data_IF_400597456018
#
_entry.id   IF_400597456018
#
_cell.length_a   1.000
_cell.length_b   1.000
_cell.length_c   1.000
_cell.angle_alpha   90.00
_cell.angle_beta   90.00
_cell.angle_gamma   90.00
#
_symmetry.space_group_name_H-M   'P 1'
#
loop_
_entity.id
_entity.type
_entity.pdbx_description
1 polymer ?
#
# COMPACT_ATOMS: atom_id res chain seq x y z
N UNK A 1 -50.29 -33.70 8.17
CA UNK A 1 -49.23 -33.75 7.66
C UNK A 1 -48.30 -33.08 8.06
N UNK A 2 -47.44 -33.90 8.78
CA UNK A 2 -46.30 -33.45 9.54
C UNK A 2 -44.74 -33.42 8.97
N UNK A 3 -44.49 -32.48 8.32
CA UNK A 3 -43.46 -31.85 7.36
C UNK A 3 -42.64 -32.90 8.40
N UNK A 4 -41.22 -33.59 8.19
CA UNK A 4 -40.15 -34.10 8.58
C UNK A 4 -39.05 -33.28 8.08
N UNK A 5 -39.21 -32.15 9.29
CA UNK A 5 -37.72 -30.92 8.89
C UNK A 5 -36.24 -32.35 9.03
N UNK A 6 -35.79 -32.07 7.68
CA UNK A 6 -34.48 -32.70 7.28
C UNK A 6 -33.51 -31.82 7.64
N UNK A 7 -32.77 -32.11 9.27
CA UNK A 7 -31.96 -31.32 9.94
C UNK A 7 -30.72 -32.24 8.77
N UNK A 8 -29.80 -30.50 8.82
CA UNK A 8 -28.60 -30.52 8.04
C UNK A 8 -27.53 -31.85 8.67
N UNK A 9 -27.18 -32.81 8.13
CA UNK A 9 -25.90 -34.02 9.25
C UNK A 9 -24.90 -32.98 9.77
N UNK A 10 -24.42 -33.41 11.04
CA UNK A 10 -22.67 -33.57 11.90
C UNK A 10 -21.95 -33.69 10.13
N UNK A 11 -22.42 -34.67 9.73
CA UNK A 11 -21.02 -35.40 8.31
C UNK A 11 -20.88 -34.11 7.31
N UNK A 12 -22.10 -33.60 6.92
CA UNK A 12 -22.35 -32.66 6.15
C UNK A 12 -21.21 -31.17 6.48
N UNK A 13 -21.55 -30.78 7.60
CA UNK A 13 -21.24 -29.80 7.86
C UNK A 13 -19.33 -30.09 8.25
N UNK A 14 -19.41 -31.65 8.89
CA UNK A 14 -17.33 -31.63 8.83
C UNK A 14 -16.85 -31.26 7.53
N UNK A 15 -17.63 -32.25 6.64
CA UNK A 15 -17.04 -32.40 4.94
C UNK A 15 -16.85 -30.54 4.39
N UNK A 16 -18.22 -29.66 4.48
CA UNK A 16 -17.85 -28.52 4.52
C UNK A 16 -16.53 -27.80 5.25
N UNK A 17 -16.37 -27.46 6.16
CA UNK A 17 -15.48 -27.19 7.26
C UNK A 17 -14.05 -27.29 6.31
N UNK A 18 -14.45 -28.91 6.13
CA UNK A 18 -12.65 -29.48 5.92
C UNK A 18 -12.04 -28.97 4.29
N UNK A 19 -12.87 -28.56 3.62
CA UNK A 19 -13.23 -28.10 1.85
C UNK A 19 -12.54 -26.22 2.06
N UNK A 20 -13.54 -25.75 3.04
CA UNK A 20 -13.40 -24.31 3.49
C UNK A 20 -11.63 -24.01 3.83
N UNK A 21 -11.23 -25.17 4.55
CA UNK A 21 -9.74 -25.10 5.44
C UNK A 21 -8.78 -25.43 4.34
N UNK A 22 -9.08 -26.30 3.30
CA UNK A 22 -8.04 -26.24 1.81
C UNK A 22 -7.60 -24.71 1.74
N UNK A 23 -9.39 -24.57 0.68
CA UNK A 23 -8.82 -23.34 0.12
C UNK A 23 -8.60 -22.09 0.95
N UNK A 24 -9.01 -21.92 2.12
CA UNK A 24 -8.47 -20.97 2.99
C UNK A 24 -6.51 -21.00 2.95
N UNK A 25 -6.20 -22.31 3.08
CA UNK A 25 -4.84 -22.51 3.16
C UNK A 25 -4.12 -21.97 2.00
N UNK A 26 -4.66 -22.12 0.89
CA UNK A 26 -3.82 -21.45 -0.61
C UNK A 26 -4.18 -19.79 -0.83
N UNK A 27 -5.09 -19.57 -0.46
CA UNK A 27 -5.91 -18.23 -0.94
C UNK A 27 -5.67 -17.22 0.23
N UNK A 28 -5.25 -17.16 1.43
CA UNK A 28 -4.79 -16.41 2.23
C UNK A 28 -3.50 -15.92 2.25
N UNK A 29 -2.16 -16.96 1.94
CA UNK A 29 -0.94 -16.20 1.55
C UNK A 29 -0.93 -15.23 0.51
N UNK A 30 -1.55 -15.73 -0.62
CA UNK A 30 -1.88 -15.12 -1.76
C UNK A 30 -2.81 -13.90 -1.81
N UNK A 31 -3.82 -13.88 -1.20
CA UNK A 31 -4.45 -12.82 -1.02
C UNK A 31 -3.65 -11.52 -0.05
N UNK A 32 -2.54 -11.57 1.12
CA UNK A 32 -1.77 -11.10 1.78
C UNK A 32 -1.09 -10.44 0.50
N UNK A 33 -0.18 -10.99 -0.20
CA UNK A 33 0.62 -10.89 -1.04
C UNK A 33 0.35 -10.01 -1.98
N UNK A 34 -1.15 -9.80 -2.17
CA UNK A 34 -1.66 -8.86 -3.08
C UNK A 34 -2.14 -7.73 -2.55
N UNK A 35 -2.75 -7.63 -1.42
CA UNK A 35 -2.99 -6.48 -0.60
C UNK A 35 -1.59 -5.60 -0.18
N UNK A 36 -0.73 -6.44 -0.10
CA UNK A 36 0.89 -6.28 0.07
C UNK A 36 1.21 -5.26 -0.84
N UNK A 37 1.77 -5.89 -2.15
CA UNK A 37 1.42 -5.03 -3.48
C UNK A 37 1.15 -3.96 -3.60
N UNK A 38 -0.87 -4.18 -3.49
CA UNK A 38 -1.48 -2.65 -3.32
C UNK A 38 -0.82 -1.22 -2.95
N UNK A 39 -0.76 -1.90 -1.90
CA UNK A 39 -0.14 -0.74 -0.98
C UNK A 39 0.85 -0.24 -1.11
N UNK A 40 2.15 -0.97 -1.85
CA UNK A 40 2.81 -0.30 -1.94
C UNK A 40 3.23 0.02 -3.25
N UNK A 41 2.25 0.24 -4.28
CA UNK A 41 1.74 0.59 -5.45
C UNK A 41 1.04 2.26 -5.00
N UNK A 42 0.20 1.86 -4.27
CA UNK A 42 -0.39 3.21 -3.51
C UNK A 42 0.56 4.40 -3.10
N UNK A 43 1.59 3.76 -2.30
CA UNK A 43 2.32 4.35 -1.73
C UNK A 43 3.49 5.22 -3.16
N UNK A 44 3.91 3.90 -3.90
CA UNK A 44 4.71 4.78 -4.79
C UNK A 44 4.17 5.87 -5.01
N UNK A 45 3.02 5.77 -5.86
CA UNK A 45 2.10 6.95 -6.46
C UNK A 45 2.30 8.55 -5.75
N UNK A 46 1.53 8.13 -4.19
CA UNK A 46 2.14 9.18 -3.63
C UNK A 46 2.93 9.82 -3.30
N UNK A 47 4.25 8.93 -3.65
CA UNK A 47 5.54 9.12 -3.20
C UNK A 47 6.19 9.76 -4.40
N UNK A 48 5.72 9.32 -5.56
CA UNK A 48 5.65 10.12 -6.82
C UNK A 48 5.12 11.28 -6.94
N UNK A 49 4.14 11.59 -6.41
CA UNK A 49 3.70 13.35 -6.69
C UNK A 49 4.17 14.13 -5.70
N UNK A 50 4.53 13.60 -4.41
CA UNK A 50 5.27 14.07 -3.16
C UNK A 50 6.55 14.92 -4.09
N UNK A 51 7.06 13.87 -5.67
CA UNK A 51 8.48 14.12 -5.53
C UNK A 51 8.62 15.13 -6.81
N UNK A 52 7.62 14.93 -7.89
CA UNK A 52 7.36 16.12 -8.92
C UNK A 52 6.79 17.40 -8.11
N UNK A 53 5.96 17.66 -7.25
CA UNK A 53 5.94 18.53 -6.39
C UNK A 53 7.19 19.46 -5.95
N UNK A 54 7.90 18.77 -4.55
CA UNK A 54 9.45 18.91 -4.19
C UNK A 54 10.44 19.27 -5.41
N UNK A 55 10.22 18.69 -6.40
CA UNK A 55 11.06 19.24 -7.91
C UNK A 55 10.63 20.44 -8.42
N UNK A 56 9.32 20.59 -8.41
CA UNK A 56 8.70 21.92 -8.99
C UNK A 56 9.03 22.92 -7.76
N UNK A 57 8.60 23.01 -6.63
CA UNK A 57 9.72 23.76 -5.36
C UNK A 57 10.67 24.33 -5.26
N UNK A 58 11.48 22.98 -5.81
CA UNK A 58 13.36 23.70 -5.97
C UNK A 58 13.28 24.58 -7.03
N UNK A 59 12.61 24.39 -8.25
CA UNK A 59 13.12 25.06 -9.11
C UNK A 59 12.70 26.36 -9.38
N UNK A 60 11.29 26.34 -8.73
CA UNK A 60 10.75 27.55 -8.39
C UNK A 60 11.13 28.76 -7.11
N UNK A 61 11.69 27.64 -5.87
CA UNK A 61 11.91 28.52 -5.20
C UNK A 61 10.58 28.84 -4.16
N UNK A 62 9.76 27.85 -4.49
CA UNK A 62 8.59 28.49 -3.83
C UNK A 62 7.70 27.23 -3.08
N UNK A 63 7.41 27.05 -1.95
CA UNK A 63 7.19 26.20 -1.09
C UNK A 63 5.37 25.66 -1.57
N UNK A 64 4.60 26.95 -2.34
CA UNK A 64 3.13 26.46 -2.25
C UNK A 64 3.15 25.73 -3.24
N UNK A 65 4.28 25.15 -4.25
CA UNK A 65 3.96 24.22 -4.88
C UNK A 65 4.09 22.44 -4.62
N UNK A 66 4.70 22.14 -2.92
CA UNK A 66 4.43 21.44 -2.56
C UNK A 66 2.85 20.88 -2.51
N UNK A 67 3.02 18.94 -2.45
CA UNK A 67 2.21 18.33 -2.54
C UNK A 67 1.62 18.76 -0.92
N UNK A 68 0.25 18.81 -1.12
CA UNK A 68 -0.16 19.03 0.81
C UNK A 68 -1.99 17.94 0.65
N UNK A 69 -1.69 16.74 -0.69
CA UNK A 69 -2.39 15.80 -0.35
C UNK A 69 -2.59 14.76 0.77
N UNK A 70 -3.55 14.78 1.87
CA UNK A 70 -3.19 13.67 3.08
C UNK A 70 -2.66 12.29 2.75
N UNK A 71 -1.33 12.36 3.49
CA UNK A 71 -0.84 11.19 3.78
C UNK A 71 -1.41 10.12 4.16
N UNK A 72 -1.51 8.93 3.16
CA UNK A 72 -2.37 7.64 3.32
C UNK A 72 -1.96 6.47 2.92
N UNK A 73 -1.75 6.44 2.08
CA UNK A 73 -0.81 5.37 1.53
C UNK A 73 0.45 5.00 1.96
N UNK A 74 1.48 6.15 2.29
CA UNK A 74 3.10 6.00 3.01
C UNK A 74 3.20 6.66 4.37
N UNK A 75 3.57 5.81 5.30
CA UNK A 75 3.98 6.25 6.64
C UNK A 75 4.73 7.84 6.88
N UNK A 76 5.34 8.37 6.02
CA UNK A 76 5.72 9.11 5.93
C UNK A 76 5.43 10.71 5.18
N UNK A 77 4.88 11.79 5.79
CA UNK A 77 4.70 13.17 5.00
C UNK A 77 5.48 13.34 4.03
N UNK A 78 5.46 14.25 2.79
CA UNK A 78 6.47 15.26 2.10
C UNK A 78 6.88 16.28 2.89
N UNK A 79 7.90 16.72 2.39
CA UNK A 79 8.80 18.60 3.00
C UNK A 79 7.74 19.29 2.82
N UNK A 80 7.31 19.88 4.10
CA UNK A 80 6.84 21.23 4.17
C UNK A 80 7.30 22.82 3.80
N UNK A 81 8.33 22.46 3.82
CA UNK A 81 9.48 23.89 2.99
C UNK A 81 10.11 23.39 1.91
N UNK A 82 10.92 24.29 1.12
CA UNK A 82 11.16 24.03 -0.46
C UNK A 82 12.60 22.69 0.16
N UNK A 83 12.60 22.07 -0.14
CA UNK A 83 14.08 21.29 -0.10
C UNK A 83 15.05 21.47 -0.47
N UNK A 84 16.21 21.35 -0.02
CA UNK A 84 17.31 21.61 -0.53
C UNK A 84 17.80 20.76 -1.49
N UNK A 85 19.05 21.24 -2.66
CA UNK A 85 19.48 20.41 -3.77
C UNK A 85 19.85 19.59 -3.25
N UNK A 86 19.94 17.68 -3.81
CA UNK A 86 20.84 16.97 -3.67
C UNK A 86 19.68 15.91 -2.69
N UNK A 87 18.23 16.34 -2.02
CA UNK A 87 17.33 15.88 -0.87
C UNK A 87 16.67 14.46 -1.71
N UNK A 88 16.97 13.56 -1.03
CA UNK A 88 16.60 11.90 -0.92
C UNK A 88 15.91 11.55 0.01
N UNK A 89 14.69 11.72 0.07
CA UNK A 89 13.41 10.80 0.97
C UNK A 89 13.38 9.58 0.74
N UNK A 90 13.23 8.36 1.91
CA UNK A 90 12.79 7.28 1.57
C UNK A 90 11.16 7.00 2.47
N UNK A 91 10.56 6.53 1.60
CA UNK A 91 8.86 6.32 1.90
C UNK A 91 8.39 4.54 2.09
N UNK A 92 7.51 4.25 3.00
CA UNK A 92 7.18 3.05 3.24
C UNK A 92 6.10 2.95 3.55
N UNK A 93 5.22 1.48 2.75
CA UNK A 93 4.20 1.37 2.78
C UNK A 93 3.82 0.65 3.97
N UNK A 94 2.98 1.34 5.30
CA UNK A 94 2.84 0.94 6.66
C UNK A 94 2.02 -1.06 6.72
N UNK A 95 1.33 -1.13 5.50
CA UNK A 95 0.61 -2.33 5.25
C UNK A 95 1.08 -3.16 4.04
N UNK A 96 2.48 -2.55 3.44
CA UNK A 96 3.35 -2.73 2.41
C UNK A 96 4.07 -4.55 2.51
N UNK A 97 4.80 -4.60 1.63
CA UNK A 97 5.95 -5.97 1.35
C UNK A 97 6.76 -5.71 2.48
N UNK A 98 7.27 -6.03 3.67
CA UNK A 98 8.17 -6.14 4.55
C UNK A 98 9.65 -5.85 4.27
N UNK A 99 10.42 -5.01 4.50
CA UNK A 99 11.66 -4.18 3.64
C UNK A 99 11.94 -3.62 2.69
N UNK A 100 10.99 -3.43 1.75
CA UNK A 100 10.67 -2.46 0.44
C UNK A 100 10.47 -1.12 0.94
N UNK A 101 10.93 -0.37 0.43
CA UNK A 101 11.10 1.35 0.33
C UNK A 101 10.98 2.01 -0.62
N UNK A 102 10.35 2.89 -0.86
CA UNK A 102 10.54 4.29 -2.36
C UNK A 102 11.32 4.72 -2.24
N UNK A 103 12.34 5.23 -2.98
CA UNK A 103 13.15 6.40 -2.30
C UNK A 103 12.75 7.27 -3.50
N UNK A 104 12.92 8.84 -3.20
CA UNK A 104 12.49 9.86 -4.05
C UNK A 104 13.67 10.55 -4.19
N UNK A 105 14.33 10.88 -5.19
CA UNK A 105 14.86 11.83 -5.45
C UNK A 105 14.45 12.87 -6.03
N UNK A 106 14.44 14.41 -4.82
CA UNK A 106 13.45 15.96 -4.89
C UNK A 106 14.10 16.70 -5.99
N UNK A 107 15.70 16.50 -6.62
CA UNK A 107 15.76 17.11 -7.98
C UNK A 107 15.24 16.82 -9.80
N UNK A 108 15.29 15.72 -9.70
CA UNK A 108 14.84 15.11 -10.97
C UNK A 108 13.36 14.87 -10.36
N UNK A 109 12.18 14.51 -9.56
CA UNK A 109 11.64 14.09 -9.28
C UNK A 109 11.07 12.54 -9.36
N UNK A 110 11.95 12.09 -9.90
CA UNK A 110 12.30 10.52 -9.68
C UNK A 110 11.89 9.70 -8.58
N UNK A 111 11.30 8.34 -8.29
CA UNK A 111 11.17 7.38 -7.66
C UNK A 111 11.49 5.89 -7.92
N UNK A 112 11.93 5.10 -7.17
CA UNK A 112 12.26 3.78 -6.99
C UNK A 112 12.60 3.31 -6.43
N UNK A 113 11.72 2.24 -6.53
CA UNK A 113 11.57 0.73 -5.37
C UNK A 113 12.70 0.08 -5.32
N UNK A 114 12.87 -0.31 -3.49
CA UNK A 114 13.87 -0.91 -3.37
C UNK A 114 13.21 -2.07 -2.36
#
# INVERSE_FOLDING_TARGET
MKNVQKGFTLIELMIVVAIIGILAAVALPQYRTYTQKSADAACLAEATAIAHGAAAAIANSDASLLSTTPFSACNKAGPTAVPAQGTTDTFTAPRGTPGKSISCNYDDGTCKVS
#
